data_IF_499587778079
#
_entry.id   IF_499587778079
#
_cell.length_a   1.000
_cell.length_b   1.000
_cell.length_c   1.000
_cell.angle_alpha   90.00
_cell.angle_beta   90.00
_cell.angle_gamma   90.00
#
_symmetry.space_group_name_H-M   'P 1'
#
loop_
_entity.id
_entity.type
_entity.pdbx_description
1 polymer ?
#
# COMPACT_ATOMS: atom_id res chain seq x y z
N UNK A 1 5.40 11.38 14.89
CA UNK A 1 3.76 12.02 14.68
C UNK A 1 3.41 11.53 15.72
N UNK A 2 2.31 13.05 16.39
CA UNK A 2 1.59 12.45 17.39
C UNK A 2 0.49 11.30 17.46
N UNK A 3 0.17 10.48 18.57
CA UNK A 3 -1.07 9.65 18.50
C UNK A 3 -1.51 9.35 17.66
N UNK A 4 -2.45 10.85 17.86
CA UNK A 4 -4.21 10.95 17.40
C UNK A 4 -3.85 10.89 15.91
N UNK A 5 -2.33 11.64 15.46
CA UNK A 5 -2.43 11.34 13.95
C UNK A 5 -1.76 10.63 13.61
N UNK A 6 -1.34 9.17 13.88
CA UNK A 6 -1.17 8.17 13.33
C UNK A 6 -2.13 7.49 12.73
N UNK A 7 -3.59 7.52 14.42
CA UNK A 7 -5.02 7.09 14.02
C UNK A 7 -5.37 7.27 12.88
N UNK A 8 -5.41 8.35 12.20
CA UNK A 8 -5.99 9.31 10.89
C UNK A 8 -5.23 8.89 10.03
N UNK A 9 -4.13 8.39 9.96
CA UNK A 9 -3.47 7.81 9.02
C UNK A 9 -3.56 6.21 8.97
N UNK A 10 -3.79 5.58 9.79
CA UNK A 10 -4.18 4.38 9.82
C UNK A 10 -5.68 4.43 9.15
N UNK A 11 -6.58 5.04 9.63
CA UNK A 11 -7.79 4.83 8.89
C UNK A 11 -8.16 5.91 7.36
N UNK A 12 -7.33 6.34 7.18
CA UNK A 12 -6.99 7.17 5.84
C UNK A 12 -6.52 5.85 5.05
N UNK A 13 -5.34 4.85 5.18
CA UNK A 13 -4.91 4.08 4.07
C UNK A 13 -6.00 2.56 4.05
N UNK A 14 -7.04 2.46 5.39
CA UNK A 14 -8.02 1.55 5.01
C UNK A 14 -9.16 2.25 4.40
N UNK A 15 -9.35 3.90 4.61
CA UNK A 15 -9.93 4.79 3.16
C UNK A 15 -9.96 4.24 1.69
N UNK A 16 -8.50 4.89 2.12
CA UNK A 16 -8.10 4.38 -0.03
C UNK A 16 -8.18 2.99 -0.21
N UNK A 17 -7.61 1.84 0.29
CA UNK A 17 -7.84 0.82 0.00
C UNK A 17 -9.37 0.22 -0.44
N UNK A 18 -10.53 0.71 0.44
CA UNK A 18 -11.76 0.13 -0.22
C UNK A 18 -11.95 0.88 -1.00
N UNK A 19 -12.12 2.31 -0.76
CA UNK A 19 -12.06 3.18 -2.30
C UNK A 19 -11.78 2.70 -3.51
N UNK A 20 -10.05 2.44 -3.61
CA UNK A 20 -9.61 1.87 -4.81
C UNK A 20 -9.64 0.30 -4.84
N UNK A 21 -10.33 -0.50 -4.35
CA UNK A 21 -10.83 -1.57 -4.52
C UNK A 21 -12.23 -1.62 -5.17
N UNK A 22 -13.18 -0.74 -4.82
CA UNK A 22 -14.79 -0.28 -5.37
C UNK A 22 -14.55 0.29 -6.25
N UNK A 23 -13.31 1.08 -6.87
CA UNK A 23 -13.52 1.68 -8.07
C UNK A 23 -12.49 0.68 -9.44
N UNK A 24 -12.48 -0.45 -9.19
CA UNK A 24 -11.48 -1.06 -10.10
C UNK A 24 -9.48 -0.73 -9.93
N UNK A 25 -9.58 0.26 -9.37
CA UNK A 25 -8.25 0.76 -8.62
C UNK A 25 -6.94 0.64 -7.96
N UNK A 26 -7.30 -0.93 -7.63
CA UNK A 26 -5.80 -1.57 -6.78
C UNK A 26 -6.18 -2.89 -7.28
N UNK A 27 -4.71 -3.12 -7.16
CA UNK A 27 -3.75 -4.52 -7.78
C UNK A 27 -3.31 -5.05 -6.19
N UNK A 28 -3.63 -6.34 -5.99
CA UNK A 28 -2.88 -6.70 -4.64
C UNK A 28 -2.30 -8.15 -5.55
N UNK A 29 -1.19 -7.96 -4.77
CA UNK A 29 0.05 -9.16 -4.64
C UNK A 29 1.41 -8.61 -5.03
N UNK A 30 2.36 -9.60 -5.12
CA UNK A 30 3.74 -8.96 -5.07
C UNK A 30 3.75 -8.75 -6.18
N UNK A 31 3.51 -10.23 -6.78
CA UNK A 31 4.04 -10.22 -8.43
C UNK A 31 2.95 -9.17 -9.76
N UNK A 32 1.80 -9.21 -8.93
CA UNK A 32 1.02 -8.46 -9.78
C UNK A 32 0.94 -6.88 -9.59
N UNK A 33 1.67 -6.48 -9.18
CA UNK A 33 2.37 -5.85 -8.87
C UNK A 33 3.49 -4.83 -9.42
N UNK A 34 4.17 -5.57 -9.09
CA UNK A 34 5.66 -6.09 -10.24
C UNK A 34 5.17 -5.75 -11.41
N UNK A 35 5.00 -6.64 -11.65
CA UNK A 35 3.71 -6.76 -13.24
C UNK A 35 3.24 -5.37 -13.80
N UNK A 36 2.46 -5.16 -12.87
CA UNK A 36 1.92 -3.28 -13.40
C UNK A 36 2.79 -2.36 -13.12
N UNK A 37 3.71 -2.20 -12.74
CA UNK A 37 5.22 -1.24 -12.66
C UNK A 37 5.87 -1.33 -13.58
N UNK A 38 6.14 -2.44 -14.40
CA UNK A 38 6.95 -3.12 -15.61
C UNK A 38 6.11 -1.96 -17.29
N UNK A 39 4.61 -1.99 -16.89
CA UNK A 39 3.59 -1.85 -17.61
C UNK A 39 3.65 -0.64 -17.70
N UNK A 40 3.03 -0.04 -16.91
CA UNK A 40 2.17 1.36 -16.57
C UNK A 40 2.68 1.13 -15.43
N UNK A 41 3.83 2.37 -14.89
CA UNK A 41 4.24 2.70 -13.61
C UNK A 41 3.34 4.44 -13.25
N UNK A 42 3.23 4.77 -14.51
CA UNK A 42 3.18 6.27 -14.35
C UNK A 42 1.57 6.43 -13.83
N UNK A 43 0.62 5.30 -14.31
CA UNK A 43 -0.49 5.19 -13.28
C UNK A 43 -0.18 5.02 -11.84
N UNK A 44 0.54 4.94 -11.38
CA UNK A 44 0.47 4.11 -9.95
C UNK A 44 0.83 5.25 -8.90
N UNK A 45 -0.01 5.96 -7.61
CA UNK A 45 -0.48 6.69 -6.85
C UNK A 45 0.31 6.11 -5.66
N UNK A 46 0.46 5.19 -5.56
CA UNK A 46 0.07 4.69 -4.14
C UNK A 46 0.88 3.02 -3.76
N UNK A 47 1.68 2.84 -3.33
CA UNK A 47 2.00 1.53 -2.94
C UNK A 47 2.10 1.48 -1.42
N UNK A 48 1.87 -0.39 -0.90
CA UNK A 48 1.41 -0.64 0.26
C UNK A 48 1.58 -1.87 0.53
N UNK A 49 2.75 -1.61 1.46
CA UNK A 49 3.75 -3.29 1.83
C UNK A 49 3.16 -3.11 2.92
N UNK A 50 2.75 -5.06 2.86
CA UNK A 50 2.22 -5.29 4.38
C UNK A 50 2.82 -6.10 4.55
N UNK A 51 3.24 -6.61 6.23
CA UNK A 51 3.87 -7.46 6.75
C UNK A 51 3.70 -7.61 8.10
N UNK A 52 3.69 -8.53 8.68
CA UNK A 52 3.74 -8.67 10.16
C UNK A 52 4.81 -9.76 10.84
N UNK A 53 5.03 -9.67 12.26
CA UNK A 53 6.20 -10.39 12.20
C UNK A 53 6.84 -11.89 12.09
N UNK A 54 5.88 -12.18 11.55
CA UNK A 54 6.01 -13.84 11.04
C UNK A 54 6.41 -13.83 9.87
N UNK A 55 6.40 -12.67 9.00
CA UNK A 55 7.03 -12.53 7.85
C UNK A 55 8.42 -12.18 7.47
N UNK A 56 9.00 -11.22 8.64
CA UNK A 56 10.15 -11.07 8.78
C UNK A 56 11.62 -12.35 8.00
N UNK A 57 11.17 -13.22 8.15
CA UNK A 57 11.83 -14.38 8.53
C UNK A 57 11.57 -14.78 6.53
N UNK A 58 10.91 -14.53 5.88
CA UNK A 58 10.60 -14.53 3.93
C UNK A 58 11.67 -13.99 3.34
N UNK A 59 12.57 -14.10 3.27
CA UNK A 59 13.96 -13.92 2.72
C UNK A 59 13.43 -13.23 0.97
N UNK A 60 12.60 -14.35 0.66
CA UNK A 60 12.44 -14.14 -0.76
C UNK A 60 11.29 -12.66 -0.99
N UNK A 61 10.51 -12.76 0.30
CA UNK A 61 9.78 -11.20 0.47
C UNK A 61 10.09 -10.08 0.69
N UNK A 62 11.24 -10.36 1.41
CA UNK A 62 12.23 -9.28 2.06
C UNK A 62 12.90 -8.73 0.61
N UNK A 63 13.46 -9.31 -0.41
CA UNK A 63 14.05 -9.22 -2.07
C UNK A 63 12.99 -8.41 -2.66
N UNK A 64 11.97 -9.04 -2.46
CA UNK A 64 10.87 -7.77 -3.18
C UNK A 64 10.37 -7.18 -2.72
N UNK A 65 10.37 -6.62 -1.54
CA UNK A 65 9.84 -5.46 -1.23
C UNK A 65 11.16 -4.78 -1.13
N UNK A 66 12.34 -5.10 -1.52
CA UNK A 66 13.82 -4.36 -1.71
C UNK A 66 13.57 -3.83 -2.91
N UNK A 67 13.21 -4.22 -3.80
CA UNK A 67 13.47 -4.06 -5.26
C UNK A 67 11.95 -3.17 -5.59
N UNK A 68 10.89 -3.05 -5.16
CA UNK A 68 9.64 -2.32 -4.92
C UNK A 68 9.86 -0.88 -4.27
N UNK A 69 10.35 -1.27 -2.90
CA UNK A 69 10.57 0.29 -2.64
C UNK A 69 11.65 1.12 -3.30
N UNK A 70 12.79 0.00 -3.93
CA UNK A 70 13.67 1.03 -4.80
C UNK A 70 12.95 1.88 -6.34
N UNK A 71 12.48 0.97 -6.57
CA UNK A 71 11.54 1.22 -7.82
C UNK A 71 10.76 2.55 -7.42
N UNK A 72 9.62 2.23 -6.49
CA UNK A 72 8.58 3.13 -6.12
C UNK A 72 9.36 4.33 -5.55
N UNK A 73 10.25 5.00 -4.80
CA UNK A 73 11.36 6.00 -4.84
C UNK A 73 12.13 6.21 -5.96
N UNK A 74 12.71 5.79 -7.06
CA UNK A 74 12.75 6.42 -8.49
C UNK A 74 11.89 6.69 -9.48
N UNK A 75 10.60 6.63 -8.96
CA UNK A 75 9.20 6.96 -9.78
C UNK A 75 8.54 8.07 -9.12
N UNK A 76 9.10 8.25 -7.45
CA UNK A 76 8.47 9.23 -6.92
C UNK A 76 7.00 8.96 -6.37
N UNK A 77 6.97 7.27 -6.11
CA UNK A 77 5.49 7.12 -6.05
C UNK A 77 5.60 6.61 -4.71
N UNK A 78 4.32 7.52 -4.05
CA UNK A 78 4.17 7.35 -2.35
C UNK A 78 4.02 5.71 -1.81
N UNK A 79 5.04 5.73 -1.02
CA UNK A 79 5.09 4.46 -0.28
C UNK A 79 4.63 4.40 1.09
N UNK A 80 4.53 3.38 1.64
CA UNK A 80 4.16 2.95 3.06
C UNK A 80 4.68 1.22 2.89
N UNK A 81 4.91 1.13 4.87
CA UNK A 81 4.47 -0.11 5.04
C UNK A 81 3.58 -0.04 6.24
N UNK A 82 2.53 -1.53 5.84
CA UNK A 82 2.00 -1.41 6.97
C UNK A 82 1.87 -3.19 7.62
N UNK A 83 0.94 -2.40 8.65
CA UNK A 83 1.35 -4.31 9.23
C UNK A 83 -0.33 -4.28 10.35
N UNK A 84 -0.80 -5.64 10.43
CA UNK A 84 -1.80 -5.89 10.58
C UNK A 84 -2.73 -6.56 9.79
N UNK A 85 -1.94 -7.56 9.14
CA UNK A 85 -2.48 -8.49 8.03
C UNK A 85 -3.82 -8.69 8.35
N UNK A 86 -4.26 -9.20 9.80
CA UNK A 86 -5.98 -9.78 9.11
C UNK A 86 -7.05 -8.54 9.44
N UNK A 87 -6.14 -7.33 10.04
CA UNK A 87 -7.33 -6.16 9.51
C UNK A 87 -7.26 -5.90 8.10
N UNK A 88 -6.01 -5.97 7.36
CA UNK A 88 -6.05 -5.76 5.77
C UNK A 88 -6.87 -6.97 5.17
N UNK A 89 -6.75 -8.24 5.57
CA UNK A 89 -7.71 -9.05 5.11
C UNK A 89 -9.30 -8.66 5.12
N UNK A 90 -9.40 -8.30 6.25
CA UNK A 90 -11.07 -8.29 6.71
C UNK A 90 -11.45 -6.66 5.73
N UNK A 91 -10.72 -5.71 5.91
CA UNK A 91 -10.72 -4.36 4.97
C UNK A 91 -10.95 -5.05 3.57
N UNK A 92 -10.66 -5.94 3.14
CA UNK A 92 -10.23 -6.07 1.61
C UNK A 92 -11.52 -7.55 0.92
N UNK A 93 -11.90 -8.11 2.05
CA UNK A 93 -12.64 -9.16 2.12
C UNK A 93 -12.02 -10.74 1.98
N UNK A 94 -12.35 -11.52 2.27
CA UNK A 94 -12.17 -12.86 2.42
C UNK A 94 -12.11 -13.59 1.27
N UNK A 95 -10.93 -14.23 0.71
CA UNK A 95 -10.97 -15.16 -0.56
C UNK A 95 -12.50 -15.98 -0.22
N UNK A 96 -13.32 -16.30 -1.43
CA UNK A 96 -14.23 -17.44 -1.39
C UNK A 96 -13.71 -18.52 -0.72
N UNK A 97 -14.14 -19.79 -0.07
CA UNK A 97 -13.76 -20.74 0.51
C UNK A 97 -12.89 -21.77 -0.75
N UNK A 98 -12.73 -21.63 -1.77
CA UNK A 98 -12.03 -22.80 -2.30
C UNK A 98 -11.12 -22.21 -3.07
N UNK A 99 -10.75 -20.88 -2.72
CA UNK A 99 -9.81 -20.23 -3.60
C UNK A 99 -8.35 -19.88 -2.93
N UNK A 100 -7.32 -19.63 -3.16
CA UNK A 100 -5.56 -19.76 -2.85
C UNK A 100 -5.93 -18.24 -1.75
N UNK A 101 -5.14 -18.71 -0.76
CA UNK A 101 -4.68 -17.23 -0.09
C UNK A 101 -4.20 -16.21 -0.68
N UNK A 102 -5.03 -14.99 -0.61
CA UNK A 102 -4.40 -13.88 -1.40
C UNK A 102 -3.45 -13.19 -0.74
N UNK A 103 -2.50 -13.03 -1.83
CA UNK A 103 -0.57 -12.38 -1.74
C UNK A 103 -1.31 -11.16 -1.53
N UNK A 104 -1.59 -10.26 0.01
CA UNK A 104 -1.92 -8.98 0.85
C UNK A 104 -0.60 -8.07 0.95
N UNK A 105 0.56 -8.93 0.46
CA UNK A 105 2.01 -8.40 0.82
C UNK A 105 2.01 -6.46 0.00
N UNK A 106 2.04 -6.73 -0.89
CA UNK A 106 1.95 -5.76 -2.10
C UNK A 106 0.48 -5.45 -2.09
N UNK A 107 0.16 -3.83 -2.29
CA UNK A 107 -1.08 -3.07 -3.13
C UNK A 107 -1.04 -2.06 -3.68
N UNK A 108 -0.88 -1.88 -4.98
CA UNK A 108 -0.89 -0.52 -5.89
C UNK A 108 -2.49 -0.15 -5.89
N UNK A 109 -2.34 1.55 -5.92
CA UNK A 109 -3.48 2.25 -6.14
C UNK A 109 -2.94 2.88 -7.36
N UNK A 110 -3.80 3.17 -8.14
CA UNK A 110 -3.47 3.58 -9.61
C UNK A 110 -4.67 4.96 -9.84
N UNK A 111 -4.49 5.70 -10.78
CA UNK A 111 -5.08 6.81 -11.11
C UNK A 111 -4.88 6.95 -12.55
N UNK A 112 -5.51 6.53 -13.67
CA UNK A 112 -5.67 6.17 -14.86
C UNK A 112 -5.78 7.62 -15.37
N UNK A 113 -4.75 7.96 -16.52
CA UNK A 113 -4.37 9.27 -17.10
C UNK A 113 -5.60 10.17 -17.61
N UNK A 114 -6.85 9.64 -17.54
CA UNK A 114 -7.98 10.44 -18.33
C UNK A 114 -9.21 10.80 -17.03
N UNK A 115 -8.59 10.24 -15.60
CA UNK A 115 -9.74 10.69 -14.05
C UNK A 115 -9.02 10.91 -13.47
N UNK A 116 -9.03 12.42 -12.88
CA UNK A 116 -8.56 12.17 -11.65
C UNK A 116 -9.30 11.76 -10.34
N UNK A 117 -9.04 10.82 -10.27
CA UNK A 117 -9.52 10.31 -8.82
C UNK A 117 -9.21 11.06 -7.53
N UNK A 118 -10.05 11.67 -6.79
CA UNK A 118 -9.84 12.24 -5.92
C UNK A 118 -10.67 11.85 -4.81
N UNK A 119 -9.73 10.78 -3.61
CA UNK A 119 -9.52 10.55 -2.34
C UNK A 119 -9.15 11.39 -1.19
N UNK A 120 -9.75 11.55 -0.10
CA UNK A 120 -9.69 12.76 1.10
C UNK A 120 -8.73 11.81 1.51
N UNK A 121 -8.46 10.52 1.79
CA UNK A 121 -7.36 9.65 1.73
C UNK A 121 -6.57 9.27 1.27
N UNK A 122 -6.58 9.26 0.38
CA UNK A 122 -5.21 9.18 -0.34
C UNK A 122 -4.44 10.24 -0.50
N UNK A 123 -4.98 12.23 -0.45
CA UNK A 123 -4.46 12.95 -0.24
C UNK A 123 -3.61 13.27 1.44
N UNK A 124 -4.35 12.59 2.22
CA UNK A 124 -3.93 12.32 4.07
C UNK A 124 -2.58 11.13 3.96
N UNK A 125 -2.81 10.20 3.38
CA UNK A 125 -1.42 9.18 3.13
C UNK A 125 -0.98 9.56 2.55
N UNK A 126 -1.03 10.45 1.40
CA UNK A 126 -0.03 11.23 0.37
C UNK A 126 0.62 12.02 1.27
N UNK A 127 0.44 12.81 1.80
CA UNK A 127 0.70 14.22 2.58
C UNK A 127 1.49 13.42 3.70
N UNK A 128 1.82 12.40 4.39
CA UNK A 128 2.07 11.65 5.51
C UNK A 128 3.40 11.01 4.77
N UNK A 129 3.21 10.55 3.47
CA UNK A 129 4.37 9.94 3.00
C UNK A 129 5.01 11.49 2.79
N UNK A 130 5.22 12.28 2.21
CA UNK A 130 5.93 13.02 2.40
C UNK A 130 6.76 13.61 2.86
N UNK A 131 6.07 14.26 3.96
CA UNK A 131 6.62 14.93 5.12
C UNK A 131 7.34 13.78 6.04
N UNK A 132 7.55 12.49 5.71
CA UNK A 132 7.63 11.71 6.14
C UNK A 132 9.46 11.61 5.80
N UNK A 133 9.26 11.69 4.19
CA UNK A 133 10.28 12.13 3.26
C UNK A 133 11.48 12.97 3.67
N UNK A 134 10.11 14.46 4.01
CA UNK A 134 11.41 15.48 4.20
C UNK A 134 12.06 15.32 5.87
N UNK A 135 11.57 14.36 6.65
CA UNK A 135 12.14 13.22 7.84
C UNK A 135 13.10 12.82 7.89
N UNK A 136 13.50 12.34 6.35
CA UNK A 136 14.60 10.96 6.00
C UNK A 136 14.10 10.31 6.39
N UNK A 137 12.40 9.78 6.52
CA UNK A 137 11.90 8.44 6.70
C UNK A 137 10.96 8.48 5.34
N UNK A 138 11.85 7.68 4.79
CA UNK A 138 11.35 7.07 3.10
C UNK A 138 10.36 6.11 2.80
N UNK A 139 10.69 5.33 3.61
CA UNK A 139 9.63 4.54 3.59
C UNK A 139 8.60 4.26 5.22
N UNK A 140 7.81 5.17 5.24
CA UNK A 140 6.93 5.18 6.76
C UNK A 140 6.33 3.99 6.87
N UNK A 141 6.14 3.99 8.38
CA UNK A 141 5.30 2.74 8.66
C UNK A 141 3.85 2.99 9.68
N UNK A 142 3.19 2.41 9.49
CA UNK A 142 1.72 2.78 9.68
C UNK A 142 0.79 0.98 10.13
N UNK A 143 0.36 1.46 11.63
CA UNK A 143 -0.17 -0.27 12.19
C UNK A 143 -1.25 0.09 12.10
N UNK A 144 -2.07 -0.77 11.06
CA UNK A 144 -3.45 -0.75 11.08
C UNK A 144 -4.09 -1.48 12.40
N UNK A 145 -5.11 -0.64 12.98
CA UNK A 145 -5.91 -0.86 13.99
C UNK A 145 -6.92 -2.26 13.74
N UNK A 146 -6.98 -2.83 15.22
CA UNK A 146 -8.14 -4.22 15.02
C UNK A 146 -9.23 -3.88 15.21
#
# INVERSE_FOLDING_TARGET
VPPGRMQAVSEAVERVLVAAQRQDRLTVGVYESAKLMNVDPDSVVLCVLATDEEDEGDIALQIHFTLIQAFCCDNDIHILRVSGMQRLAAILGEPEPESEPRDLHCLLVTNPHTDAWKSQGLAEVASYCAESRDRNQWVPYVCLQE
#
